data_IF_148097972294
#
_entry.id   IF_148097972294
#
_cell.length_a   1.000
_cell.length_b   1.000
_cell.length_c   1.000
_cell.angle_alpha   90.00
_cell.angle_beta   90.00
_cell.angle_gamma   90.00
#
_symmetry.space_group_name_H-M   'P 1'
#
loop_
_entity.id
_entity.type
_entity.pdbx_description
1 polymer ?
#
# COMPACT_ATOMS: atom_id res chain seq x y z
N UNK A 1 -3.95 11.73 -19.35
CA UNK A 1 -5.59 12.00 -18.53
C UNK A 1 -5.47 11.24 -17.48
N UNK A 2 -5.79 11.98 -16.33
CA UNK A 2 -6.13 12.02 -15.63
C UNK A 2 -7.25 10.78 -14.83
N UNK A 3 -6.62 9.64 -14.89
CA UNK A 3 -7.04 8.44 -14.37
C UNK A 3 -7.18 8.41 -12.18
N UNK A 4 -7.67 9.19 -11.76
CA UNK A 4 -8.11 8.38 -10.37
C UNK A 4 -8.92 9.42 -9.95
N UNK A 5 -10.41 9.63 -10.51
CA UNK A 5 -11.18 10.14 -9.35
C UNK A 5 -12.79 10.00 -9.58
N UNK A 6 -12.99 8.65 -8.98
CA UNK A 6 -14.09 8.19 -9.38
C UNK A 6 -15.01 8.33 -7.52
N UNK A 7 -15.08 9.65 -7.50
CA UNK A 7 -16.12 10.07 -6.09
C UNK A 7 -17.48 9.07 -6.47
N UNK A 8 -17.37 7.85 -5.55
CA UNK A 8 -18.98 6.83 -5.53
C UNK A 8 -19.50 6.77 -4.35
N UNK A 9 -20.32 7.24 -4.24
CA UNK A 9 -20.50 7.13 -2.88
C UNK A 9 -20.18 7.75 -1.55
N UNK A 10 -19.67 9.15 -1.62
CA UNK A 10 -18.79 9.64 -0.40
C UNK A 10 -18.25 8.45 0.60
N UNK A 11 -17.92 7.52 0.20
CA UNK A 11 -17.33 6.23 0.56
C UNK A 11 -15.92 6.46 -0.04
N UNK A 12 -14.65 7.09 0.79
CA UNK A 12 -13.25 6.85 0.32
C UNK A 12 -12.59 5.61 0.09
N UNK A 13 -13.33 4.78 -1.01
CA UNK A 13 -13.08 2.91 -1.21
C UNK A 13 -12.04 3.10 -2.34
N UNK A 14 -11.01 1.86 -2.01
CA UNK A 14 -9.84 1.75 -3.49
C UNK A 14 -11.03 0.94 -4.39
N UNK A 15 -10.88 1.01 -5.83
CA UNK A 15 -11.20 0.41 -6.77
C UNK A 15 -11.62 -1.18 -6.80
N UNK A 16 -10.57 -1.53 -5.80
CA UNK A 16 -10.35 -3.39 -5.76
C UNK A 16 -11.37 -3.46 -4.54
N UNK A 17 -11.80 -2.67 -3.76
CA UNK A 17 -12.99 -3.23 -2.52
C UNK A 17 -14.53 -3.07 -3.25
N UNK A 18 -14.88 -2.27 -4.13
CA UNK A 18 -16.09 -2.43 -4.81
C UNK A 18 -16.52 -3.81 -5.57
N UNK A 19 -15.13 -4.49 -6.01
CA UNK A 19 -15.28 -5.74 -6.39
C UNK A 19 -15.45 -6.96 -5.15
N UNK A 20 -15.22 -6.56 -4.23
CA UNK A 20 -15.45 -7.29 -3.07
C UNK A 20 -17.09 -7.16 -2.45
N UNK A 21 -17.11 -6.08 -1.86
CA UNK A 21 -17.96 -5.48 -1.28
C UNK A 21 -19.15 -5.26 -1.31
N UNK A 22 -19.22 -5.15 -3.00
CA UNK A 22 -20.57 -4.97 -3.72
C UNK A 22 -21.10 -6.54 -3.66
N UNK A 23 -20.34 -7.48 -4.21
CA UNK A 23 -21.12 -9.06 -4.11
C UNK A 23 -21.25 -9.44 -2.78
N UNK A 24 -20.40 -9.56 -1.73
CA UNK A 24 -20.63 -9.29 -0.31
C UNK A 24 -21.99 -8.69 0.46
N UNK A 25 -22.16 -7.42 0.11
CA UNK A 25 -23.24 -7.08 0.66
C UNK A 25 -24.92 -7.63 -0.13
N UNK A 26 -24.55 -7.58 -1.57
CA UNK A 26 -25.88 -8.73 -2.05
C UNK A 26 -26.16 -9.91 -1.62
N UNK A 27 -25.50 -10.95 -1.18
CA UNK A 27 -25.31 -11.97 -0.27
C UNK A 27 -25.51 -11.87 0.85
N UNK A 28 -25.43 -11.15 1.89
CA UNK A 28 -25.80 -10.36 2.94
C UNK A 28 -27.17 -10.07 3.14
N UNK A 29 -27.86 -9.33 1.86
CA UNK A 29 -28.93 -8.88 1.78
C UNK A 29 -29.90 -9.91 1.24
N UNK A 30 -29.35 -11.16 0.29
CA UNK A 30 -30.73 -12.19 0.12
C UNK A 30 -30.33 -12.86 1.39
N UNK A 31 -29.50 -13.37 2.43
CA UNK A 31 -29.68 -14.09 3.61
C UNK A 31 -30.32 -13.06 4.83
N UNK A 32 -30.16 -11.94 4.75
CA UNK A 32 -31.51 -11.40 5.12
C UNK A 32 -33.08 -11.26 4.78
N UNK A 33 -33.53 -11.39 3.99
CA UNK A 33 -34.20 -11.64 2.85
C UNK A 33 -34.92 -12.46 3.25
N UNK A 34 -34.11 -13.74 3.20
CA UNK A 34 -34.56 -14.91 2.97
C UNK A 34 -34.96 -15.35 4.67
N UNK A 35 -33.97 -14.85 5.68
CA UNK A 35 -34.59 -14.87 6.68
C UNK A 35 -35.55 -14.56 7.66
N UNK A 36 -36.42 -13.82 6.83
CA UNK A 36 -37.32 -12.82 7.01
C UNK A 36 -38.35 -13.51 6.30
N UNK A 37 -38.20 -14.09 5.33
CA UNK A 37 -39.48 -15.02 4.56
C UNK A 37 -39.70 -16.13 4.93
N UNK A 38 -38.79 -16.71 5.35
CA UNK A 38 -39.36 -18.11 5.68
C UNK A 38 -39.20 -18.63 7.62
N UNK A 39 -38.92 -17.43 7.93
CA UNK A 39 -39.41 -17.23 9.50
C UNK A 39 -38.31 -18.06 9.93
N UNK A 40 -36.98 -17.57 9.35
CA UNK A 40 -35.18 -17.88 9.89
C UNK A 40 -35.38 -18.12 11.33
N UNK A 41 -34.58 -19.21 11.71
CA UNK A 41 -34.29 -19.54 13.10
C UNK A 41 -33.10 -18.27 13.17
N UNK A 42 -32.54 -18.91 14.79
CA UNK A 42 -31.26 -18.52 14.80
C UNK A 42 -30.40 -18.13 13.65
N UNK A 43 -30.19 -19.37 13.38
CA UNK A 43 -29.15 -19.64 12.44
C UNK A 43 -28.80 -18.52 11.06
N UNK A 44 -30.14 -18.38 10.66
CA UNK A 44 -30.12 -17.69 9.05
C UNK A 44 -30.05 -15.92 9.76
N UNK A 45 -30.72 -15.89 11.05
CA UNK A 45 -29.90 -14.50 11.64
C UNK A 45 -28.59 -14.38 12.03
N UNK A 46 -27.82 -15.30 12.58
CA UNK A 46 -26.61 -15.44 12.54
C UNK A 46 -25.66 -14.95 11.28
N UNK A 47 -25.68 -15.87 10.57
CA UNK A 47 -25.45 -16.30 8.97
C UNK A 47 -25.20 -14.57 8.40
N UNK A 48 -26.67 -13.89 8.51
CA UNK A 48 -26.85 -12.67 8.04
C UNK A 48 -26.09 -11.50 8.70
N UNK A 49 -25.79 -11.78 10.10
CA UNK A 49 -25.06 -10.97 11.07
C UNK A 49 -23.58 -10.97 10.58
N UNK A 50 -23.37 -12.61 10.69
CA UNK A 50 -21.51 -12.57 9.96
C UNK A 50 -21.46 -11.68 8.65
N UNK A 51 -22.36 -11.97 7.99
CA UNK A 51 -21.92 -11.12 6.29
C UNK A 51 -21.99 -9.77 6.38
N UNK A 52 -22.89 -9.30 7.18
CA UNK A 52 -22.61 -7.73 7.44
C UNK A 52 -21.77 -7.05 8.07
N UNK A 53 -21.02 -7.74 9.45
CA UNK A 53 -19.51 -7.47 10.16
C UNK A 53 -18.89 -7.75 9.19
N UNK A 54 -18.56 -8.75 8.34
CA UNK A 54 -17.40 -8.94 7.14
C UNK A 54 -17.82 -7.86 5.91
N UNK A 55 -18.58 -7.94 5.83
CA UNK A 55 -18.85 -6.39 4.79
C UNK A 55 -18.38 -5.29 5.25
N UNK A 56 -18.71 -4.93 6.72
CA UNK A 56 -17.98 -3.76 7.31
C UNK A 56 -16.77 -3.51 7.68
N UNK A 57 -16.02 -5.01 7.59
CA UNK A 57 -14.53 -5.15 7.92
C UNK A 57 -13.93 -5.19 6.42
N UNK A 58 -14.24 -5.80 5.16
CA UNK A 58 -13.95 -5.12 3.82
C UNK A 58 -13.97 -3.51 3.49
N UNK A 59 -15.13 -2.77 3.87
CA UNK A 59 -15.51 -1.52 3.43
C UNK A 59 -14.51 -0.78 4.66
N UNK A 60 -13.90 -1.11 5.67
CA UNK A 60 -12.50 -0.65 6.26
C UNK A 60 -11.54 -0.80 6.05
N UNK A 61 -11.20 -2.02 5.88
CA UNK A 61 -9.96 -2.65 5.29
C UNK A 61 -9.69 -1.97 3.63
N UNK A 62 -10.54 -1.87 2.62
CA UNK A 62 -10.64 -1.31 1.19
C UNK A 62 -10.43 0.45 1.59
N UNK A 63 -10.48 1.03 2.37
CA UNK A 63 -11.05 2.62 3.02
C UNK A 63 -9.91 3.34 1.86
N UNK A 64 -9.89 4.28 1.54
CA UNK A 64 -8.77 5.02 0.74
C UNK A 64 -9.11 6.58 1.00
N UNK A 65 -8.75 7.43 2.28
CA UNK A 65 -9.39 8.68 2.85
C UNK A 65 -8.46 9.27 1.33
N UNK A 66 -8.61 10.61 1.19
CA UNK A 66 -7.98 11.88 0.96
C UNK A 66 -6.79 12.12 2.26
N UNK A 67 -5.65 12.50 1.38
CA UNK A 67 -4.46 12.79 1.97
C UNK A 67 -4.04 14.27 1.49
N UNK A 68 -2.98 14.86 2.43
CA UNK A 68 -2.69 16.29 2.14
C UNK A 68 -0.96 15.96 2.09
N UNK A 69 -0.62 15.93 0.81
CA UNK A 69 0.62 15.69 0.84
C UNK A 69 1.38 16.55 0.86
N UNK A 70 2.42 16.68 1.92
CA UNK A 70 3.46 17.64 2.77
C UNK A 70 3.63 18.59 1.11
N UNK A 71 4.01 20.01 1.26
CA UNK A 71 4.67 20.64 -0.05
C UNK A 71 6.24 21.27 -0.30
N UNK A 72 6.86 20.79 1.25
CA UNK A 72 8.53 20.62 1.85
C UNK A 72 8.82 20.41 0.27
N UNK A 73 10.07 21.15 -0.24
CA UNK A 73 11.04 20.42 -1.20
C UNK A 73 11.93 19.39 -0.48
N UNK A 74 12.28 19.16 -1.80
CA UNK A 74 13.23 17.74 -1.53
C UNK A 74 13.10 16.40 -0.35
N UNK A 75 11.83 16.37 0.02
CA UNK A 75 11.09 15.35 0.85
C UNK A 75 10.79 14.28 0.06
N UNK A 76 11.34 12.85 1.29
CA UNK A 76 10.32 11.76 0.22
C UNK A 76 9.26 11.28 1.23
N UNK A 77 8.17 10.92 0.95
CA UNK A 77 7.05 11.17 2.28
C UNK A 77 7.03 9.64 2.29
N UNK A 78 6.07 8.94 3.10
CA UNK A 78 5.94 7.23 3.20
C UNK A 78 5.24 7.01 2.27
N UNK A 79 5.13 5.93 1.32
CA UNK A 79 4.65 4.79 0.42
C UNK A 79 2.91 4.14 1.11
N UNK A 80 3.08 4.28 2.29
CA UNK A 80 2.52 3.46 3.07
C UNK A 80 1.91 3.78 4.73
N UNK A 81 0.28 3.46 4.34
CA UNK A 81 0.21 3.47 6.12
C UNK A 81 0.52 2.56 6.70
N UNK A 82 1.38 2.40 8.16
CA UNK A 82 1.94 1.38 9.06
C UNK A 82 3.06 1.69 9.95
N UNK A 83 4.21 0.41 10.40
CA UNK A 83 4.61 1.20 11.36
C UNK A 83 6.23 0.76 10.78
N UNK A 84 7.14 1.91 10.97
CA UNK A 84 8.78 1.30 10.62
C UNK A 84 9.24 -0.01 11.00
N UNK A 85 9.33 -0.79 10.98
CA UNK A 85 9.83 -1.85 11.38
C UNK A 85 11.78 -2.01 11.11
N UNK A 86 12.36 -1.35 10.04
CA UNK A 86 13.58 -1.54 9.89
C UNK A 86 14.21 -0.16 9.34
N UNK A 87 15.22 0.60 9.59
CA UNK A 87 16.10 1.29 9.02
C UNK A 87 17.34 0.81 8.98
N UNK A 88 18.13 0.65 8.17
CA UNK A 88 19.39 0.24 7.39
C UNK A 88 20.03 0.09 6.63
N UNK A 89 21.18 -0.03 6.32
CA UNK A 89 22.09 0.29 5.29
C UNK A 89 22.41 -0.87 4.58
N UNK A 90 22.23 -1.08 2.96
CA UNK A 90 22.23 -1.99 2.01
C UNK A 90 22.81 -2.04 0.81
N UNK A 91 23.16 -3.12 0.23
CA UNK A 91 24.04 -2.98 -1.35
C UNK A 91 22.20 -3.67 -2.41
N UNK A 92 22.18 -2.11 -2.78
CA UNK A 92 20.76 -1.92 -4.05
C UNK A 92 21.52 -2.12 -5.26
N UNK A 93 21.55 -3.08 -5.78
CA UNK A 93 22.40 -3.43 -7.05
C UNK A 93 21.27 -3.68 -8.38
N UNK A 94 19.71 -3.34 -8.38
CA UNK A 94 19.08 -3.28 -9.24
C UNK A 94 18.65 -1.73 -9.95
N UNK A 95 18.28 -0.92 -8.96
CA UNK A 95 18.50 0.52 -9.89
C UNK A 95 18.88 1.34 -9.25
N UNK A 96 19.49 1.93 -8.08
CA UNK A 96 20.53 2.44 -7.07
C UNK A 96 21.83 2.13 -7.16
N UNK A 97 22.47 1.64 -8.46
CA UNK A 97 23.56 0.50 -8.27
C UNK A 97 24.48 0.75 -7.12
N UNK A 98 24.62 0.46 -6.04
CA UNK A 98 25.05 1.04 -4.50
C UNK A 98 24.70 0.92 -3.75
N UNK A 99 25.32 1.38 -2.56
CA UNK A 99 24.88 1.15 -1.03
C UNK A 99 23.42 2.67 -0.73
N UNK A 100 23.10 1.93 -0.32
CA UNK A 100 21.52 2.50 0.18
C UNK A 100 20.89 2.59 1.52
N UNK A 101 20.35 3.92 1.89
CA UNK A 101 19.60 3.69 3.29
C UNK A 101 18.41 3.01 2.61
N UNK A 102 17.79 1.43 4.03
CA UNK A 102 16.72 1.42 3.11
C UNK A 102 15.41 1.73 4.32
N UNK A 103 14.28 2.01 4.16
CA UNK A 103 13.14 2.38 5.02
C UNK A 103 12.50 0.93 4.96
N UNK A 104 11.91 0.44 6.01
CA UNK A 104 10.95 -0.58 6.08
C UNK A 104 9.61 -0.55 6.94
N UNK A 105 8.33 -0.31 6.05
CA UNK A 105 7.07 0.12 6.65
C UNK A 105 6.30 -1.34 6.61
N UNK A 106 6.10 -1.82 7.82
CA UNK A 106 4.71 -2.95 8.06
C UNK A 106 3.40 -2.38 8.29
N UNK A 107 2.36 -2.88 7.00
CA UNK A 107 1.39 -2.63 7.11
C UNK A 107 0.22 -3.61 7.73
N UNK A 108 -0.33 -2.91 9.19
CA UNK A 108 -1.05 -4.58 9.70
C UNK A 108 -2.66 -4.39 8.97
N UNK A 109 -3.42 -5.23 9.36
CA UNK A 109 -4.76 -5.48 8.42
C UNK A 109 -5.47 -3.94 8.65
N UNK A 110 -5.28 -2.90 9.87
CA UNK A 110 -5.76 -2.00 10.21
C UNK A 110 -5.31 -0.91 9.69
N UNK A 111 -4.40 -1.21 8.85
CA UNK A 111 -3.90 0.27 8.06
C UNK A 111 -4.73 0.56 6.51
N UNK A 112 -4.50 1.87 6.26
CA UNK A 112 -5.22 1.47 4.70
C UNK A 112 -3.92 1.25 3.60
N UNK A 113 -4.21 0.05 2.75
CA UNK A 113 -3.59 -0.78 1.69
C UNK A 113 -3.41 0.24 0.91
N UNK A 114 -4.06 1.09 0.24
CA UNK A 114 -3.44 2.30 -1.10
C UNK A 114 -2.27 2.86 -0.76
N UNK A 115 -1.01 2.29 -1.51
CA UNK A 115 0.37 2.84 -1.91
C UNK A 115 0.44 4.35 -2.31
N UNK A 116 1.07 5.19 -2.16
CA UNK A 116 1.40 6.30 -2.63
C UNK A 116 3.05 6.77 -3.36
N UNK A 117 2.74 7.43 -4.15
CA UNK A 117 4.36 8.01 -4.78
C UNK A 117 4.83 8.82 -3.64
N UNK A 118 6.39 7.78 -3.18
CA UNK A 118 6.94 8.81 -2.01
C UNK A 118 7.62 10.47 -2.72
N UNK A 119 7.89 10.20 -3.74
CA UNK A 119 8.32 11.44 -4.64
C UNK A 119 7.50 11.71 -6.02
N UNK A 120 7.95 12.77 -6.84
CA UNK A 120 7.46 13.16 -7.99
C UNK A 120 8.67 12.83 -8.63
N UNK A 121 8.58 12.18 -9.67
CA UNK A 121 9.31 11.90 -10.86
C UNK A 121 8.94 11.05 -12.28
N UNK A 122 9.52 10.30 -12.53
CA UNK A 122 9.44 9.35 -13.94
C UNK A 122 10.02 7.83 -13.26
N UNK A 123 9.02 6.61 -13.83
CA UNK A 123 9.01 5.74 -13.51
C UNK A 123 10.05 4.71 -14.72
N UNK A 124 11.61 4.62 -14.03
CA UNK A 124 12.60 4.41 -15.00
C UNK A 124 12.65 2.58 -15.05
N UNK A 125 11.92 2.22 -13.93
CA UNK A 125 12.42 0.57 -13.57
C UNK A 125 10.95 -0.27 -13.05
N UNK A 126 10.56 -1.21 -13.60
CA UNK A 126 8.68 -1.89 -13.30
C UNK A 126 9.33 -3.21 -13.10
N UNK A 127 9.58 -3.94 -12.21
CA UNK A 127 9.93 -5.36 -12.21
C UNK A 127 8.94 -5.84 -11.31
N UNK A 128 8.26 -7.17 -11.81
CA UNK A 128 7.37 -7.93 -11.11
C UNK A 128 8.10 -9.11 -10.88
N UNK A 129 8.67 -9.43 -9.41
CA UNK A 129 9.42 -10.78 -8.90
C UNK A 129 7.89 -11.61 -8.39
N UNK A 130 7.24 -12.64 -9.20
CA UNK A 130 6.56 -14.08 -8.67
C UNK A 130 7.61 -14.79 -7.63
N UNK A 131 6.78 -14.77 -6.38
CA UNK A 131 7.73 -14.85 -5.07
C UNK A 131 6.71 -16.33 -4.01
N UNK A 132 7.41 -16.48 -3.05
CA UNK A 132 7.01 -16.86 -1.83
C UNK A 132 6.01 -15.90 -0.92
N UNK A 133 5.45 -16.50 0.31
CA UNK A 133 4.14 -15.89 1.00
C UNK A 133 5.03 -16.24 2.05
N UNK A 134 5.89 -15.19 3.12
CA UNK A 134 6.31 -15.44 4.02
C UNK A 134 5.66 -14.01 4.96
N UNK A 135 5.71 -14.53 6.36
CA UNK A 135 5.29 -13.21 6.88
C UNK A 135 5.69 -12.07 6.75
N UNK A 136 5.49 -10.78 6.01
CA UNK A 136 6.02 -9.85 5.79
C UNK A 136 6.84 -8.61 6.84
N UNK A 137 6.54 -9.55 7.99
CA UNK A 137 7.63 -8.76 9.46
C UNK A 137 8.95 -9.37 9.53
N UNK A 138 9.24 -10.63 8.96
CA UNK A 138 10.50 -11.05 8.48
C UNK A 138 11.94 -10.67 7.46
N UNK A 139 12.44 -10.61 7.98
CA UNK A 139 13.80 -10.71 6.94
C UNK A 139 13.50 -11.13 5.23
N UNK A 140 13.28 -12.16 5.51
CA UNK A 140 13.29 -13.42 4.35
C UNK A 140 12.29 -12.69 3.12
N UNK A 141 11.50 -12.37 3.71
CA UNK A 141 10.16 -11.59 3.10
C UNK A 141 10.43 -10.67 1.90
N UNK A 142 11.29 -9.76 1.97
CA UNK A 142 12.05 -8.60 0.93
C UNK A 142 12.91 -9.69 -0.06
N UNK A 143 12.97 -11.31 -0.15
CA UNK A 143 13.80 -11.12 -0.81
C UNK A 143 13.04 -12.35 -1.57
N UNK A 144 12.18 -13.73 -0.88
CA UNK A 144 11.84 -14.59 -1.27
C UNK A 144 10.12 -14.37 -1.47
N UNK A 145 9.82 -12.93 -1.14
CA UNK A 145 7.92 -12.82 -1.34
C UNK A 145 7.82 -12.56 -2.95
N UNK A 146 5.99 -12.63 -3.05
CA UNK A 146 5.96 -11.81 -4.55
C UNK A 146 6.30 -10.51 -4.11
N UNK A 147 7.01 -9.60 -4.86
CA UNK A 147 7.16 -8.33 -4.94
C UNK A 147 6.79 -7.24 -6.04
N UNK A 148 6.24 -6.31 -6.43
CA UNK A 148 6.90 -5.19 -7.40
C UNK A 148 8.26 -4.21 -7.40
N UNK A 149 8.71 -3.93 -7.74
CA UNK A 149 10.02 -3.09 -8.01
C UNK A 149 9.72 -2.31 -8.42
N UNK A 150 10.20 -0.81 -7.91
CA UNK A 150 9.79 0.52 -8.91
C UNK A 150 11.09 1.23 -8.83
N UNK A 151 11.65 1.69 -9.78
CA UNK A 151 12.35 2.53 -9.55
C UNK A 151 11.77 4.14 -10.00
N UNK A 152 12.30 4.98 -9.69
CA UNK A 152 11.73 6.32 -9.63
C UNK A 152 12.79 7.51 -9.57
N UNK A 153 12.81 7.94 -11.02
CA UNK A 153 14.24 9.04 -11.22
C UNK A 153 13.52 10.42 -10.68
N UNK A 154 13.63 10.88 -9.54
CA UNK A 154 13.23 12.56 -9.15
C UNK A 154 14.09 13.10 -9.70
N UNK A 155 14.01 14.47 -9.59
CA UNK A 155 15.09 15.90 -9.54
C UNK A 155 15.86 14.94 -8.28
N UNK A 156 15.32 14.90 -7.62
CA UNK A 156 16.41 15.02 -6.38
C UNK A 156 17.62 13.56 -6.11
N UNK A 157 17.09 13.14 -7.17
CA UNK A 157 17.69 11.34 -7.04
C UNK A 157 16.94 10.28 -7.18
N UNK A 158 17.66 9.28 -7.57
CA UNK A 158 17.11 7.55 -7.70
C UNK A 158 16.61 7.31 -6.18
N UNK A 159 14.99 6.81 -6.58
CA UNK A 159 14.42 6.28 -5.22
C UNK A 159 14.34 4.88 -6.08
N UNK A 160 13.98 4.08 -4.91
CA UNK A 160 13.56 2.49 -5.47
C UNK A 160 12.35 2.23 -4.37
N UNK A 161 10.92 1.74 -4.89
CA UNK A 161 10.13 1.07 -3.94
C UNK A 161 10.17 -0.14 -4.20
N UNK A 162 9.77 -1.13 -3.15
CA UNK A 162 9.32 -2.53 -3.33
C UNK A 162 8.22 -2.66 -2.27
N UNK A 163 7.34 -3.22 -3.35
CA UNK A 163 5.98 -3.50 -2.56
C UNK A 163 5.67 -4.78 -2.65
N UNK A 164 6.02 -5.36 -1.53
CA UNK A 164 6.19 -7.10 -0.94
C UNK A 164 4.74 -7.23 -0.56
N UNK A 165 4.10 -8.24 -1.15
CA UNK A 165 2.90 -9.15 -0.78
C UNK A 165 3.67 -9.81 0.76
N UNK A 166 2.90 -10.01 2.06
CA UNK A 166 2.46 -11.27 3.05
C UNK A 166 2.03 -12.78 2.83
N UNK A 167 1.88 -12.82 3.94
CA UNK A 167 1.75 -14.79 3.94
C UNK A 167 -0.29 -14.78 3.33
N UNK A 168 -1.27 -13.60 3.55
CA UNK A 168 -1.94 -13.96 2.98
C UNK A 168 -2.80 -12.79 2.12
N UNK A 169 -1.56 -12.14 1.45
CA UNK A 169 -1.22 -11.11 0.28
C UNK A 169 -1.12 -12.37 -0.89
N UNK A 170 -1.95 -12.51 -1.61
CA UNK A 170 -1.54 -12.99 -3.03
C UNK A 170 -1.53 -12.56 -4.41
N UNK A 171 -1.72 -10.86 -3.84
CA UNK A 171 -1.32 -10.09 -5.35
C UNK A 171 -1.13 -8.48 -5.02
N UNK A 172 0.17 -8.16 -5.57
CA UNK A 172 0.48 -6.79 -4.99
C UNK A 172 -0.89 -6.06 -6.54
N UNK A 173 -0.93 -5.00 -6.52
CA UNK A 173 -1.51 -4.46 -7.31
C UNK A 173 -1.13 -2.92 -7.28
N UNK A 174 0.06 -2.75 -8.37
CA UNK A 174 0.27 -1.74 -9.38
C UNK A 174 -0.28 -1.29 -10.90
N UNK A 175 -0.11 -0.60 -10.72
CA UNK A 175 -1.16 0.10 -12.31
C UNK A 175 0.30 1.19 -12.97
N UNK A 176 1.40 1.41 -12.09
CA UNK A 176 2.25 2.64 -12.99
C UNK A 176 2.94 1.71 -14.51
N UNK A 177 3.39 2.44 -15.27
CA UNK A 177 4.40 1.65 -16.57
C UNK A 177 5.82 2.48 -16.51
N UNK A 178 6.42 1.51 -17.12
CA UNK A 178 7.79 2.58 -17.29
C UNK A 178 7.65 3.57 -18.37
N UNK A 179 8.30 4.33 -17.68
CA UNK A 179 8.28 6.15 -18.76
C UNK A 179 7.18 6.88 -17.92
N UNK A 180 6.22 6.43 -17.09
CA UNK A 180 4.90 7.18 -16.44
C UNK A 180 5.82 7.89 -16.06
N UNK A 181 5.31 9.47 -16.08
CA UNK A 181 5.68 10.51 -14.65
C UNK A 181 4.40 10.08 -13.32
N UNK A 182 4.86 10.55 -12.35
CA UNK A 182 4.25 10.58 -11.16
C UNK A 182 4.15 11.77 -10.55
N UNK A 183 3.20 12.13 -9.95
CA UNK A 183 3.43 13.10 -8.85
C UNK A 183 3.25 12.50 -6.74
N UNK A 184 4.13 13.53 -6.45
CA UNK A 184 4.34 12.85 -5.24
C UNK A 184 2.90 12.99 -4.15
N UNK A 185 3.00 12.27 -3.35
CA UNK A 185 1.41 11.85 -2.68
C UNK A 185 0.24 10.65 -3.66
N UNK A 186 0.57 10.61 -5.18
CA UNK A 186 -0.81 10.22 -6.05
C UNK A 186 -0.51 8.61 -5.95
N UNK A 187 -1.57 8.03 -6.03
CA UNK A 187 -2.07 6.74 -5.97
C UNK A 187 -1.60 5.71 -6.67
N UNK A 188 -0.51 4.88 -6.96
CA UNK A 188 -0.11 4.25 -7.67
C UNK A 188 -0.62 2.56 -7.71
N UNK A 189 -1.05 2.34 -6.26
CA UNK A 189 -1.32 0.63 -6.02
C UNK A 189 -1.92 0.15 -5.18
N UNK A 190 -1.62 -1.05 -4.76
CA UNK A 190 -2.16 -1.41 -3.47
C UNK A 190 -1.98 -2.94 -3.03
N UNK A 191 -1.82 -3.29 -2.02
CA UNK A 191 -0.98 -4.62 -1.30
C UNK A 191 -2.15 -5.30 -0.48
N UNK A 192 -2.66 -5.93 -0.52
CA UNK A 192 -4.15 -6.54 0.30
C UNK A 192 -3.16 -7.42 1.51
N UNK A 193 -3.38 -7.33 3.14
CA UNK A 193 -3.44 -8.43 3.91
C UNK A 193 -2.07 -8.33 4.69
N UNK A 194 -1.32 -7.50 5.33
CA UNK A 194 -0.17 -7.96 6.57
C UNK A 194 1.19 -7.63 5.43
N UNK A 195 1.01 -6.68 4.80
CA UNK A 195 2.61 -6.69 3.78
C UNK A 195 3.43 -5.39 4.17
N UNK A 196 3.84 -5.12 3.54
CA UNK A 196 5.28 -4.64 3.63
C UNK A 196 5.80 -3.86 2.38
N UNK A 197 6.15 -2.42 2.71
CA UNK A 197 6.65 -1.63 1.52
C UNK A 197 7.98 -0.76 2.42
N UNK A 198 9.48 -1.13 1.43
CA UNK A 198 10.57 -0.98 1.59
C UNK A 198 11.25 0.47 0.63
N UNK A 199 11.64 1.61 1.03
CA UNK A 199 11.73 2.73 0.43
C UNK A 199 14.00 2.71 0.75
N UNK A 200 14.32 2.72 -0.51
CA UNK A 200 16.07 2.28 -0.60
C UNK A 200 15.80 4.21 -1.36
N UNK A 201 16.91 4.07 -0.76
CA UNK A 201 17.28 5.80 -1.07
C UNK A 201 18.67 6.14 -0.97
N UNK A 202 19.49 7.44 -1.38
CA UNK A 202 20.61 7.34 -1.47
C UNK A 202 21.05 7.36 -0.32
N UNK A 203 22.46 6.92 0.44
CA UNK A 203 23.10 7.58 1.65
C UNK A 203 23.26 8.55 2.06
N UNK A 204 23.27 9.60 0.66
CA UNK A 204 23.03 11.66 1.59
C UNK A 204 21.81 11.61 2.26
N UNK A 205 20.44 10.71 1.84
CA UNK A 205 19.21 11.15 2.26
C UNK A 205 19.00 10.64 3.71
N UNK A 206 18.66 12.42 4.68
CA UNK A 206 18.51 12.00 6.15
C UNK A 206 17.36 11.32 6.74
N UNK A 207 17.36 10.35 7.45
CA UNK A 207 16.36 9.56 7.45
C UNK A 207 15.43 10.62 8.46
N UNK A 208 14.05 10.79 8.22
CA UNK A 208 13.94 11.78 9.29
C UNK A 208 12.76 10.66 9.99
N UNK A 209 12.33 9.51 10.36
CA UNK A 209 11.81 8.42 10.98
C UNK A 209 12.38 7.97 12.17
N UNK A 210 12.00 7.58 12.99
CA UNK A 210 12.85 6.77 13.86
C UNK A 210 11.88 4.98 13.84
N UNK A 211 12.57 3.87 14.03
CA UNK A 211 12.17 2.40 14.20
C UNK A 211 11.05 2.49 15.12
N UNK A 212 10.03 2.07 14.52
CA UNK A 212 8.33 1.63 15.65
C UNK A 212 7.83 3.23 15.19
N UNK A 213 8.02 3.61 14.60
CA UNK A 213 7.29 5.10 14.30
C UNK A 213 5.92 4.94 13.67
N UNK A 214 4.80 5.06 14.02
CA UNK A 214 3.78 5.25 13.01
C UNK A 214 4.33 6.13 12.21
N UNK A 215 3.82 5.68 10.87
CA UNK A 215 3.72 6.72 9.19
C UNK A 215 2.32 6.41 8.56
N UNK A 216 1.89 7.51 7.57
CA UNK A 216 0.92 7.45 6.92
C UNK A 216 1.46 7.98 5.61
N UNK A 217 1.04 7.33 4.45
CA UNK A 217 0.80 7.29 2.92
C UNK A 217 0.81 8.63 2.42
N UNK A 218 1.57 9.14 1.82
CA UNK A 218 1.22 10.58 1.59
C UNK A 218 1.19 11.32 2.14
N UNK A 219 1.74 11.34 3.47
CA UNK A 219 1.62 12.68 4.45
C UNK A 219 3.04 12.55 5.40
N UNK A 220 3.14 11.02 6.02
CA UNK A 220 4.75 11.44 6.77
C UNK A 220 5.80 11.54 5.71
N UNK A 221 6.16 12.44 6.07
CA UNK A 221 7.79 12.57 5.53
C UNK A 221 8.76 11.78 6.34
N UNK A 222 9.43 10.26 5.62
CA UNK A 222 10.26 9.49 5.54
C UNK A 222 11.96 10.02 5.91
N UNK A 223 12.19 10.90 4.88
CA UNK A 223 13.82 11.56 4.67
C UNK A 223 13.46 12.61 3.64
N UNK A 224 14.58 13.41 4.05
CA UNK A 224 14.88 14.56 3.51
C UNK A 224 16.19 14.21 2.31
N UNK A 225 16.46 14.61 1.27
CA UNK A 225 17.15 14.63 -0.04
C UNK A 225 17.95 15.69 0.24
N UNK A 226 18.87 15.85 0.53
CA UNK A 226 20.31 17.25 0.14
C UNK A 226 20.35 16.97 -1.03
N UNK A 227 20.67 18.32 -1.38
CA UNK A 227 21.10 18.57 -3.34
C UNK A 227 22.51 17.90 -3.73
N UNK A 228 23.09 17.37 -4.46
CA UNK A 228 24.26 16.68 -5.24
C UNK A 228 25.34 18.32 -5.17
#
# INVERSE_FOLDING_TARGET
MRFYRRRIFGLFMHREGYKIVLPLMLVALMFTLVSLKLEGGGMGWSASVVLWLFSAFCIFFFRDPERQTPREQDVVISPADGRVIGIDEVDESQFLHGRARRVSIFMSVWNVHVNRAPVEGVVEYLHYHRGRFHIASLPKASLENEQVIIGISSPQGKILVKQIAGILARRVVCYLREGQHMLRGERFGMIKFGSRLEVFLPLRAEIRVSLQAQVRAGETIVASLHEA
#
